data_IF_739030180695
#
_entry.id   IF_739030180695
#
_cell.length_a   1.000
_cell.length_b   1.000
_cell.length_c   1.000
_cell.angle_alpha   90.00
_cell.angle_beta   90.00
_cell.angle_gamma   90.00
#
_symmetry.space_group_name_H-M   'P 1'
#
loop_
_entity.id
_entity.type
_entity.pdbx_description
1 polymer ?
#
# COMPACT_ATOMS: atom_id res chain seq x y z
N UNK A 1 -10.82 -1.42 16.30
CA UNK A 1 -9.32 -1.01 16.41
C UNK A 1 -7.97 -1.27 15.72
N UNK A 2 -8.45 -1.35 14.31
CA UNK A 2 -7.57 -1.53 13.34
C UNK A 2 -8.10 -0.51 11.98
N UNK A 3 -9.28 -0.25 12.47
CA UNK A 3 -10.13 0.82 10.65
C UNK A 3 -9.02 2.06 11.27
N UNK A 4 -8.47 2.61 11.62
CA UNK A 4 -7.97 3.94 11.77
C UNK A 4 -6.38 4.11 11.67
N UNK A 5 -6.06 2.88 11.23
CA UNK A 5 -4.40 3.34 11.08
C UNK A 5 -3.75 3.81 9.65
N UNK A 6 -4.26 3.29 8.48
CA UNK A 6 -4.19 3.42 7.39
C UNK A 6 -5.14 5.00 6.79
N UNK A 7 -6.12 5.31 7.31
CA UNK A 7 -6.83 6.38 7.54
C UNK A 7 -5.85 7.88 8.18
N UNK A 8 -5.50 7.59 9.28
CA UNK A 8 -4.51 8.01 9.57
C UNK A 8 -3.11 8.57 8.95
N UNK A 9 -2.16 7.49 8.64
CA UNK A 9 -1.30 7.52 7.62
C UNK A 9 -1.60 8.55 6.17
N UNK A 10 -2.99 7.96 5.67
CA UNK A 10 -3.25 8.57 4.28
C UNK A 10 -3.26 10.19 4.86
N UNK A 11 -4.19 10.42 5.63
CA UNK A 11 -4.40 11.57 6.15
C UNK A 11 -2.81 12.64 6.57
N UNK A 12 -1.77 12.06 7.26
CA UNK A 12 -0.37 12.77 7.11
C UNK A 12 0.42 12.54 5.74
N UNK A 13 0.03 11.31 4.91
CA UNK A 13 0.81 11.36 3.60
C UNK A 13 -0.13 12.89 2.77
N UNK A 14 -1.26 12.77 2.55
CA UNK A 14 -1.62 14.10 1.70
C UNK A 14 -1.65 15.52 2.46
N UNK A 15 -1.26 15.29 3.55
CA UNK A 15 -0.45 16.50 4.04
C UNK A 15 0.89 16.92 3.66
N UNK A 16 1.55 15.96 3.44
CA UNK A 16 2.96 16.05 2.88
C UNK A 16 3.26 16.41 1.71
N UNK A 17 2.33 15.84 0.84
CA UNK A 17 2.31 16.18 -0.53
C UNK A 17 2.97 17.01 -1.16
N UNK A 18 3.05 18.60 -0.51
CA UNK A 18 3.31 19.81 -1.19
C UNK A 18 4.50 20.50 -0.37
N UNK A 19 4.44 19.63 1.05
CA UNK A 19 5.41 20.45 1.91
C UNK A 19 6.51 20.28 1.22
N UNK A 20 7.79 21.43 1.97
CA UNK A 20 9.56 21.58 1.79
C UNK A 20 9.71 19.86 1.74
N UNK A 21 10.50 19.51 0.61
CA UNK A 21 11.12 18.23 0.77
C UNK A 21 11.77 17.92 2.04
N UNK A 22 12.94 19.33 2.51
CA UNK A 22 13.41 19.08 3.66
C UNK A 22 12.59 18.81 4.51
N UNK A 23 11.54 19.34 4.88
CA UNK A 23 10.26 19.32 6.45
C UNK A 23 9.87 17.04 6.51
N UNK A 24 10.61 16.42 5.56
CA UNK A 24 10.11 14.94 5.95
C UNK A 24 10.33 14.25 4.89
N UNK A 25 10.53 13.38 5.38
CA UNK A 25 11.24 11.96 4.36
C UNK A 25 10.39 11.42 3.05
N UNK A 26 8.90 11.95 3.35
CA UNK A 26 7.75 11.54 2.73
C UNK A 26 7.21 12.43 1.57
N UNK A 27 7.88 13.99 2.00
CA UNK A 27 8.11 15.37 1.14
C UNK A 27 8.94 14.92 0.39
N UNK A 28 10.28 14.40 0.67
CA UNK A 28 11.50 14.05 0.05
C UNK A 28 11.25 13.14 -1.29
N UNK A 29 10.13 12.09 -1.28
CA UNK A 29 9.87 11.19 -1.88
C UNK A 29 9.14 11.88 -2.90
N UNK A 30 7.87 12.76 -2.70
CA UNK A 30 6.96 13.07 -3.35
C UNK A 30 7.77 14.18 -4.50
N UNK A 31 8.84 15.17 -3.85
CA UNK A 31 9.75 16.10 -4.79
C UNK A 31 10.55 14.81 -5.53
N UNK A 32 11.23 14.42 -5.12
CA UNK A 32 11.84 12.94 -6.17
C UNK A 32 11.42 12.21 -7.14
N UNK A 33 9.82 12.67 -7.06
CA UNK A 33 8.80 11.79 -7.91
C UNK A 33 8.61 10.56 -8.53
N UNK A 34 7.53 10.07 -9.11
CA UNK A 34 7.25 8.51 -9.21
C UNK A 34 8.35 7.34 -9.39
N UNK A 35 9.36 7.85 -10.23
CA UNK A 35 10.40 6.47 -10.50
C UNK A 35 11.07 6.45 -8.89
N UNK A 36 11.58 6.94 -8.35
CA UNK A 36 11.91 7.10 -6.91
C UNK A 36 10.86 6.30 -5.84
N UNK A 37 9.67 6.01 -5.88
CA UNK A 37 8.29 5.89 -5.19
C UNK A 37 8.60 5.06 -5.53
N UNK A 38 8.21 4.23 -7.34
CA UNK A 38 8.47 2.95 -7.38
C UNK A 38 9.41 1.97 -7.43
N UNK A 39 10.86 2.67 -7.24
CA UNK A 39 11.64 2.09 -6.79
C UNK A 39 11.81 1.39 -5.62
N UNK A 40 11.09 2.27 -4.26
CA UNK A 40 11.22 1.85 -3.30
C UNK A 40 9.70 0.86 -3.36
N UNK A 41 8.86 0.58 -3.71
CA UNK A 41 7.95 -0.17 -4.05
C UNK A 41 8.68 -1.76 -4.35
N UNK A 42 9.39 -1.75 -5.05
CA UNK A 42 10.09 -2.50 -5.55
C UNK A 42 10.92 -3.37 -5.26
N UNK A 43 11.57 -2.79 -4.28
CA UNK A 43 12.55 -2.90 -3.10
C UNK A 43 11.80 -3.35 -2.01
N UNK A 44 11.10 -3.05 -1.45
CA UNK A 44 10.35 -3.57 -0.11
C UNK A 44 9.59 -5.10 -1.10
N UNK A 45 8.69 -5.04 -1.87
CA UNK A 45 8.21 -6.11 -2.56
C UNK A 45 9.18 -7.24 -2.54
N UNK A 46 10.69 -7.06 -3.24
CA UNK A 46 11.66 -8.34 -3.04
C UNK A 46 11.97 -8.18 -2.09
N UNK A 47 12.43 -7.78 -0.75
CA UNK A 47 12.56 -7.82 0.44
C UNK A 47 11.16 -8.48 1.29
N UNK A 48 10.30 -8.22 1.19
CA UNK A 48 9.18 -8.66 1.75
C UNK A 48 9.26 -10.35 1.25
N UNK A 49 9.54 -10.86 0.08
CA UNK A 49 9.25 -12.39 -0.76
C UNK A 49 10.95 -12.98 -0.11
N UNK A 50 11.89 -12.25 -0.01
CA UNK A 50 13.12 -12.67 1.01
C UNK A 50 12.91 -12.48 2.44
N UNK A 51 12.34 -12.21 3.37
CA UNK A 51 12.04 -12.32 4.65
C UNK A 51 11.02 -13.49 4.80
N UNK A 52 9.85 -13.73 3.64
CA UNK A 52 9.12 -15.00 3.56
C UNK A 52 9.96 -16.26 3.43
N UNK A 53 10.52 -15.92 2.61
CA UNK A 53 12.06 -17.39 1.94
C UNK A 53 12.51 -17.53 3.37
N UNK A 54 13.23 -16.88 3.60
CA UNK A 54 14.27 -16.66 4.76
C UNK A 54 13.50 -17.38 6.27
N UNK A 55 12.35 -17.60 6.44
CA UNK A 55 11.34 -17.57 7.94
C UNK A 55 11.57 -16.88 8.70
N UNK A 56 11.98 -15.78 8.30
CA UNK A 56 11.75 -14.71 9.50
C UNK A 56 10.72 -13.71 9.69
N UNK A 57 9.86 -14.70 10.51
CA UNK A 57 8.85 -13.33 10.56
C UNK A 57 8.41 -12.25 11.27
N UNK A 58 9.67 -12.03 11.82
CA UNK A 58 9.43 -10.32 12.62
C UNK A 58 10.27 -9.81 11.04
N UNK A 59 11.03 -9.54 10.73
CA UNK A 59 11.70 -8.77 9.65
C UNK A 59 10.14 -9.19 8.33
N UNK A 60 9.47 -10.28 8.23
CA UNK A 60 8.09 -10.93 7.46
C UNK A 60 7.35 -9.25 7.47
N UNK A 61 7.11 -9.16 8.80
CA UNK A 61 6.36 -8.43 9.09
C UNK A 61 6.37 -6.48 9.04
N UNK A 62 7.80 -6.32 9.24
CA UNK A 62 8.26 -5.27 9.08
C UNK A 62 8.13 -4.87 7.12
N UNK A 63 8.70 -5.46 6.39
CA UNK A 63 8.85 -5.22 5.05
C UNK A 63 7.61 -5.47 4.62
N UNK A 64 6.91 -6.34 5.08
CA UNK A 64 5.08 -5.82 4.56
C UNK A 64 4.57 -4.78 5.11
N UNK A 65 5.33 -4.39 5.89
CA UNK A 65 4.72 -2.65 6.89
C UNK A 65 5.14 -1.50 5.83
N UNK A 66 6.41 -1.68 5.59
CA UNK A 66 7.46 -0.64 4.66
C UNK A 66 6.56 -0.87 2.95
N UNK A 67 6.58 -1.90 2.34
CA UNK A 67 5.79 -1.83 1.25
C UNK A 67 4.65 -1.45 1.18
N UNK A 68 3.27 -1.84 2.53
CA UNK A 68 2.18 -1.11 2.66
C UNK A 68 2.17 0.59 2.82
N UNK A 69 3.36 1.58 3.44
CA UNK A 69 3.32 2.26 3.36
C UNK A 69 4.41 3.06 2.33
N UNK A 70 5.00 2.50 1.60
CA UNK A 70 5.59 2.74 -0.04
C UNK A 70 4.13 3.15 -0.90
N UNK A 71 3.25 1.94 -0.94
CA UNK A 71 1.80 1.45 -1.58
C UNK A 71 1.05 2.89 -1.44
N UNK A 72 0.78 3.12 0.00
CA UNK A 72 -0.01 4.39 0.19
C UNK A 72 0.62 5.32 -0.23
N UNK A 73 1.79 5.91 -0.32
CA UNK A 73 2.76 6.98 -0.66
C UNK A 73 2.49 6.88 -2.52
N UNK A 74 2.60 5.93 -2.84
CA UNK A 74 2.25 5.95 -4.48
C UNK A 74 1.67 6.27 -4.58
N UNK A 75 0.11 5.33 -4.04
CA UNK A 75 -1.86 5.82 -4.12
C UNK A 75 -1.52 7.70 -3.89
N UNK A 76 -1.18 7.75 -2.91
CA UNK A 76 -1.17 9.43 -2.87
C UNK A 76 -0.40 10.37 -3.35
N UNK A 77 0.80 9.87 -4.13
CA UNK A 77 1.68 10.92 -5.09
C UNK A 77 0.37 11.22 -6.64
N UNK A 78 0.15 9.34 -6.83
CA UNK A 78 -0.95 9.51 -8.64
C UNK A 78 -2.52 10.27 -8.27
N UNK A 79 -2.64 10.64 -6.94
CA UNK A 79 -3.68 11.26 -6.70
C UNK A 79 -5.17 10.50 -6.58
N UNK A 80 -4.59 9.11 -5.80
CA UNK A 80 -5.74 7.94 -5.43
C UNK A 80 -5.99 7.82 -4.50
N UNK A 81 -7.08 7.82 -3.98
CA UNK A 81 -7.58 7.86 -2.53
C UNK A 81 -6.56 6.31 -1.82
N UNK A 82 -6.04 5.71 -1.29
CA UNK A 82 -5.69 4.43 -0.64
C UNK A 82 -7.07 3.88 -0.11
N UNK A 83 -8.41 4.69 0.57
CA UNK A 83 -9.19 4.09 1.08
C UNK A 83 -9.90 3.03 -0.19
N UNK A 84 -10.30 3.44 -1.44
CA UNK A 84 -10.46 2.61 -2.74
C UNK A 84 -10.11 1.53 -3.10
N UNK A 85 -8.51 0.75 -2.55
CA UNK A 85 -7.68 -0.19 -2.51
C UNK A 85 -9.20 -0.95 -1.16
N UNK A 86 -9.03 -0.48 -0.44
CA UNK A 86 -9.78 -1.18 0.92
C UNK A 86 -10.67 -1.41 0.88
N UNK A 87 -11.99 0.07 -0.20
CA UNK A 87 -13.24 -0.57 -1.14
C UNK A 87 -13.14 -1.92 -1.91
N UNK A 88 -11.99 -1.72 -2.46
CA UNK A 88 -11.69 -3.11 -3.82
C UNK A 88 -11.66 -4.28 -2.75
N UNK A 89 -11.09 -4.87 -1.67
CA UNK A 89 -10.66 -5.66 -1.01
C UNK A 89 -11.85 -6.17 -0.82
N UNK A 90 -12.63 -5.05 0.22
CA UNK A 90 -13.87 -5.23 1.05
C UNK A 90 -15.09 -5.98 -0.54
N UNK A 91 -14.85 -5.38 -1.36
CA UNK A 91 -15.54 -5.71 -3.12
C UNK A 91 -15.42 -7.66 -3.09
N UNK A 92 -14.03 -8.08 -3.01
CA UNK A 92 -13.47 -8.96 -3.56
C UNK A 92 -14.14 -10.20 -2.77
N UNK A 93 -14.02 -9.42 -1.11
CA UNK A 93 -14.00 -10.50 -0.21
C UNK A 93 -16.24 -10.76 0.30
N UNK A 94 -16.80 -9.88 -0.31
CA UNK A 94 -17.92 -9.99 -0.43
C UNK A 94 -18.68 -10.75 -1.63
N UNK A 95 -17.87 -10.87 -2.46
CA UNK A 95 -17.82 -11.43 -4.04
C UNK A 95 -17.54 -13.30 -3.61
N UNK A 96 -17.03 -13.55 -2.50
CA UNK A 96 -16.48 -15.25 -2.33
C UNK A 96 -16.26 -16.09 -3.21
N UNK A 97 -16.05 -16.66 -3.61
CA UNK A 97 -15.61 -17.78 -4.57
C UNK A 97 -16.82 -18.99 -4.87
N UNK A 98 -17.60 -18.68 -4.26
CA UNK A 98 -19.15 -19.75 -4.22
C UNK A 98 -19.92 -18.75 -5.77
N UNK A 99 -20.40 -17.42 -5.12
CA UNK A 99 -20.65 -16.62 -5.72
C UNK A 99 -20.26 -16.38 -7.38
N UNK A 100 -18.83 -16.67 -7.84
CA UNK A 100 -18.17 -16.25 -8.87
C UNK A 100 -18.32 -17.86 -9.32
N UNK A 101 -18.48 -18.96 -8.31
CA UNK A 101 -18.61 -20.50 -9.25
C UNK A 101 -20.23 -20.65 -9.97
N UNK A 102 -20.74 -20.00 -9.06
CA UNK A 102 -21.95 -19.85 -9.20
C UNK A 102 -22.59 -19.36 -10.83
N UNK A 103 -22.29 -18.19 -10.83
CA UNK A 103 -21.84 -17.61 -12.28
C UNK A 103 -21.45 -18.00 -13.37
N UNK A 104 -20.21 -18.72 -13.23
CA UNK A 104 -19.66 -19.31 -14.11
C UNK A 104 -20.84 -20.43 -14.72
N UNK A 105 -21.23 -21.44 -13.65
CA UNK A 105 -21.84 -22.68 -14.07
C UNK A 105 -23.88 -22.51 -14.71
N UNK A 106 -24.04 -21.10 -15.11
CA UNK A 106 -25.11 -20.75 -15.47
C UNK A 106 -25.17 -19.93 -17.25
N UNK A 107 -23.83 -20.54 -17.10
CA UNK A 107 -22.97 -20.02 -18.78
C UNK A 107 -23.32 -20.82 -20.05
#
# INVERSE_FOLDING_TARGET
MSDDILARLTAVLQQRRDADPASSYVAGLYHKGLDTILKKVGEEATETVIAAKGGDTDQLVYETADLWFHTLVLLVHEGVDPARVLQELERRFGLSGLDEKAARGRS
#
